data_IF_040888923893
#
_entry.id   IF_040888923893
#
_cell.length_a   1.000
_cell.length_b   1.000
_cell.length_c   1.000
_cell.angle_alpha   90.00
_cell.angle_beta   90.00
_cell.angle_gamma   90.00
#
_symmetry.space_group_name_H-M   'P 1'
#
loop_
_entity.id
_entity.type
_entity.pdbx_description
1 polymer ?
#
# COMPACT_ATOMS: atom_id res chain seq x y z
N UNK A 1 61.91 -48.13 32.96
CA UNK A 1 62.30 -48.14 34.46
C UNK A 1 62.06 -46.58 34.95
N UNK A 2 60.80 -46.30 35.17
CA UNK A 2 60.88 -44.97 36.85
C UNK A 2 61.44 -44.18 36.64
N UNK A 3 60.89 -42.72 36.63
CA UNK A 3 60.93 -42.37 37.92
C UNK A 3 59.36 -41.27 37.77
N UNK A 4 58.61 -41.49 38.62
CA UNK A 4 57.72 -40.45 39.18
C UNK A 4 58.46 -39.61 40.32
N UNK A 5 57.61 -38.19 40.59
CA UNK A 5 57.97 -37.32 42.05
C UNK A 5 57.19 -36.25 41.41
N UNK A 6 56.01 -35.40 41.77
CA UNK A 6 55.66 -35.39 42.83
C UNK A 6 55.83 -34.05 43.60
N UNK A 7 55.00 -33.55 44.55
CA UNK A 7 55.34 -31.91 44.94
C UNK A 7 55.50 -30.76 44.57
N UNK A 8 54.82 -30.10 45.30
CA UNK A 8 54.08 -29.33 46.01
C UNK A 8 53.50 -28.09 45.85
N UNK A 9 52.06 -27.48 45.95
CA UNK A 9 51.70 -26.55 47.07
C UNK A 9 51.63 -25.23 46.25
N UNK A 10 50.83 -24.28 46.95
CA UNK A 10 49.96 -23.30 46.17
C UNK A 10 49.84 -21.98 46.79
N UNK A 11 49.36 -21.35 46.47
CA UNK A 11 48.65 -19.89 47.25
C UNK A 11 49.51 -18.40 46.24
N UNK A 12 48.93 -18.07 45.99
CA UNK A 12 48.41 -16.37 45.73
C UNK A 12 47.23 -15.68 45.23
N UNK A 13 46.52 -15.80 46.39
CA UNK A 13 45.45 -14.69 46.16
C UNK A 13 45.96 -13.42 46.49
N UNK A 14 45.67 -12.79 45.75
CA UNK A 14 45.37 -10.96 46.20
C UNK A 14 45.54 -10.37 44.83
N UNK A 15 44.17 -9.48 44.65
CA UNK A 15 43.73 -8.62 44.26
C UNK A 15 44.13 -8.20 43.08
N UNK A 16 43.29 -7.81 42.05
CA UNK A 16 42.90 -6.91 41.22
C UNK A 16 41.14 -6.58 41.07
N UNK A 17 40.24 -6.10 42.20
CA UNK A 17 39.32 -4.95 42.15
C UNK A 17 39.98 -3.86 41.08
N UNK A 18 40.07 -3.79 40.27
CA UNK A 18 39.56 -2.23 39.43
C UNK A 18 38.89 -2.84 37.83
N UNK A 19 38.12 -1.93 37.90
CA UNK A 19 37.21 -1.54 36.67
C UNK A 19 35.64 -2.20 35.91
N UNK A 20 35.13 -2.76 37.42
CA UNK A 20 33.91 -2.38 37.04
C UNK A 20 32.90 -0.62 37.00
N UNK A 21 33.50 -0.30 36.13
CA UNK A 21 32.66 1.41 35.46
C UNK A 21 33.31 1.36 33.94
N UNK A 22 32.09 0.70 32.83
CA UNK A 22 31.79 1.23 31.99
C UNK A 22 30.89 0.50 31.00
N UNK A 23 29.53 0.26 31.36
CA UNK A 23 28.61 -1.16 30.74
C UNK A 23 27.56 -0.50 31.03
N UNK A 24 26.78 -0.05 30.87
CA UNK A 24 25.67 0.59 30.88
C UNK A 24 25.17 1.74 30.34
N UNK A 25 26.39 2.44 29.48
CA UNK A 25 25.64 2.93 28.22
C UNK A 25 25.50 2.66 26.91
N UNK A 26 25.81 1.32 26.70
CA UNK A 26 26.26 0.98 24.91
C UNK A 26 25.12 -0.09 25.36
N UNK A 27 24.31 -0.58 26.04
CA UNK A 27 22.67 -1.36 26.17
C UNK A 27 21.82 -0.80 25.82
N UNK A 28 21.57 0.44 25.89
CA UNK A 28 20.78 1.38 25.36
C UNK A 28 20.12 1.38 24.16
N UNK A 29 21.24 1.73 23.10
CA UNK A 29 21.55 1.99 21.50
C UNK A 29 21.19 0.78 21.20
N UNK A 30 21.44 -0.02 21.51
CA UNK A 30 20.70 -1.92 20.65
C UNK A 30 19.47 -1.75 21.26
N UNK A 31 18.63 -1.60 21.68
CA UNK A 31 17.21 -1.52 22.36
C UNK A 31 16.09 -0.57 21.53
N UNK A 32 16.72 0.36 21.08
CA UNK A 32 16.17 1.71 20.45
C UNK A 32 15.89 1.39 18.35
N UNK A 33 17.04 0.43 18.20
CA UNK A 33 17.30 0.31 17.05
C UNK A 33 15.97 -1.45 16.25
N UNK A 34 15.86 -1.84 17.26
CA UNK A 34 14.95 -3.21 17.15
C UNK A 34 13.26 -2.48 17.03
N UNK A 35 13.21 -1.47 18.25
CA UNK A 35 11.91 -0.98 18.45
C UNK A 35 12.19 -0.43 17.16
N UNK A 36 12.80 0.34 16.46
CA UNK A 36 12.44 1.15 15.47
C UNK A 36 12.37 0.44 13.88
N UNK A 37 12.67 -0.79 13.81
CA UNK A 37 12.49 -1.82 12.61
C UNK A 37 11.59 -2.47 12.96
N UNK A 38 11.22 -3.13 14.67
CA UNK A 38 9.79 -3.59 14.48
C UNK A 38 8.55 -2.54 14.30
N UNK A 39 8.61 -1.93 15.03
CA UNK A 39 7.65 -1.20 14.61
C UNK A 39 7.30 -0.19 13.42
N UNK A 40 8.83 -0.29 12.65
CA UNK A 40 8.45 0.22 11.07
C UNK A 40 8.26 -1.56 10.02
N UNK A 41 8.37 -2.23 10.66
CA UNK A 41 7.93 -3.52 9.72
C UNK A 41 6.51 -3.82 10.27
N UNK A 42 5.89 -3.25 11.76
CA UNK A 42 4.52 -3.20 12.63
C UNK A 42 3.74 -2.41 11.53
N UNK A 43 4.10 -0.88 11.00
CA UNK A 43 3.60 -0.31 10.30
C UNK A 43 3.43 -0.47 8.72
N UNK A 44 4.03 -1.72 8.20
CA UNK A 44 3.97 -2.23 7.09
C UNK A 44 3.25 -3.42 7.25
N UNK A 45 2.92 -3.78 7.85
CA UNK A 45 1.63 -4.57 8.06
C UNK A 45 -0.28 -4.14 8.32
N UNK A 46 -0.48 -4.73 7.54
CA UNK A 46 -2.34 -4.36 6.72
C UNK A 46 -2.80 -2.92 7.29
N UNK A 47 -2.31 -1.95 5.97
CA UNK A 47 -3.31 -1.43 5.57
C UNK A 47 -5.01 -1.57 5.92
N UNK A 48 -5.37 -1.47 6.66
CA UNK A 48 -7.68 -1.46 6.45
C UNK A 48 -7.88 -1.30 5.81
N UNK A 49 -8.34 -2.31 4.76
CA UNK A 49 -9.15 -1.35 3.12
C UNK A 49 -10.56 -0.34 3.74
N UNK A 50 -10.32 -0.38 4.55
CA UNK A 50 -11.31 0.81 5.77
C UNK A 50 -10.31 2.27 5.64
N UNK A 51 -9.23 2.27 6.27
CA UNK A 51 -8.13 2.89 6.06
C UNK A 51 -7.86 3.35 4.76
N UNK A 52 -7.62 2.81 3.56
CA UNK A 52 -7.38 2.99 2.06
C UNK A 52 -8.13 3.63 1.93
N UNK A 53 -9.64 3.26 1.92
CA UNK A 53 -10.95 3.97 1.56
C UNK A 53 -11.00 5.59 2.48
N UNK A 54 -10.32 5.51 3.10
CA UNK A 54 -10.54 7.13 3.55
C UNK A 54 -9.42 8.43 3.33
N UNK A 55 -8.23 7.59 2.44
CA UNK A 55 -7.17 8.18 2.12
C UNK A 55 -7.71 9.77 1.14
N UNK A 56 -7.23 10.55 1.61
CA UNK A 56 -7.94 11.93 1.01
C UNK A 56 -6.87 12.19 -0.49
N UNK A 57 -7.57 12.71 -1.42
CA UNK A 57 -7.00 12.86 -2.78
C UNK A 57 -6.70 14.48 -2.72
N UNK A 58 -6.35 15.26 -2.83
CA UNK A 58 -6.36 16.79 -3.33
C UNK A 58 -5.89 16.68 -4.73
N UNK A 59 -7.15 17.41 -5.38
CA UNK A 59 -6.47 17.64 -7.01
C UNK A 59 -7.64 18.92 -7.57
N UNK A 60 -7.06 19.73 -8.36
CA UNK A 60 -7.93 20.86 -8.79
C UNK A 60 -8.77 21.91 -7.56
N UNK A 61 -7.77 21.87 -6.57
CA UNK A 61 -8.47 22.53 -5.23
C UNK A 61 -9.87 21.77 -4.86
N UNK A 62 -10.24 21.00 -4.93
CA UNK A 62 -10.82 19.74 -4.44
C UNK A 62 -10.22 18.77 -3.78
N UNK A 63 -10.46 18.32 -2.69
CA UNK A 63 -10.45 17.42 -1.74
C UNK A 63 -11.95 16.06 -1.41
N UNK A 64 -11.16 15.20 -1.73
CA UNK A 64 -11.85 13.97 -2.11
C UNK A 64 -11.41 12.73 -1.43
N UNK A 65 -12.43 11.43 -0.57
CA UNK A 65 -11.56 10.35 -0.51
C UNK A 65 -11.77 9.27 -1.53
N UNK A 66 -10.96 8.76 -1.44
CA UNK A 66 -10.60 7.29 -3.00
C UNK A 66 -12.39 6.62 -3.02
N UNK A 67 -12.58 6.57 -1.57
CA UNK A 67 -13.77 5.85 -1.76
C UNK A 67 -15.05 6.78 -2.10
N UNK A 68 -15.12 8.07 -1.72
CA UNK A 68 -16.17 8.87 -2.79
C UNK A 68 -15.78 8.70 -4.03
N UNK A 69 -14.23 8.95 -4.41
CA UNK A 69 -14.16 8.93 -6.03
C UNK A 69 -14.61 7.82 -6.79
N UNK A 70 -14.87 6.36 -6.09
CA UNK A 70 -15.57 5.04 -6.65
C UNK A 70 -16.50 5.22 -6.87
N UNK A 71 -17.50 5.43 -4.98
CA UNK A 71 -18.59 5.39 -5.49
C UNK A 71 -19.49 6.59 -6.21
N UNK A 72 -18.49 7.44 -6.60
CA UNK A 72 -19.73 8.77 -7.49
C UNK A 72 -19.09 8.48 -8.95
N UNK A 73 -18.33 8.01 -8.61
CA UNK A 73 -17.91 7.32 -10.62
C UNK A 73 -18.97 6.32 -11.22
N UNK A 74 -18.86 5.05 -10.13
CA UNK A 74 -19.21 4.13 -10.24
C UNK A 74 -20.64 3.56 -9.97
N UNK A 75 -21.26 2.55 -10.46
CA UNK A 75 -22.30 2.28 -9.42
C UNK A 75 -21.74 0.44 -9.01
N UNK A 76 -22.52 -0.04 -7.72
CA UNK A 76 -22.36 -0.93 -7.67
C UNK A 76 -21.00 -1.68 -7.06
N UNK A 77 -20.20 -0.50 -6.59
CA UNK A 77 -18.46 -0.77 -6.42
C UNK A 77 -18.40 -2.02 -5.39
N UNK A 78 -17.53 -2.59 -5.67
CA UNK A 78 -16.73 -3.92 -5.26
C UNK A 78 -15.07 -3.77 -5.41
N UNK A 79 -14.86 -4.02 -4.20
CA UNK A 79 -13.48 -4.01 -3.91
C UNK A 79 -12.88 -5.19 -3.89
N UNK A 80 -11.44 -5.55 -4.24
CA UNK A 80 -10.62 -6.83 -4.29
C UNK A 80 -9.28 -6.13 -3.74
N UNK A 81 -8.53 -6.41 -3.05
CA UNK A 81 -7.13 -5.92 -2.02
C UNK A 81 -6.08 -7.83 -2.07
N UNK A 82 -5.06 -7.50 -2.67
CA UNK A 82 -4.23 -8.20 -2.62
C UNK A 82 -2.92 -7.61 -1.94
N UNK A 83 -2.22 -8.01 -0.97
CA UNK A 83 -0.77 -7.38 -0.71
C UNK A 83 -0.08 -8.26 -0.93
N UNK A 84 1.21 -7.91 -1.73
CA UNK A 84 2.20 -9.00 -2.35
C UNK A 84 3.55 -7.95 -1.57
N UNK A 85 4.18 -8.54 -1.13
CA UNK A 85 5.51 -8.04 -0.75
C UNK A 85 5.46 -6.66 0.31
N UNK A 86 4.45 -5.78 0.72
CA UNK A 86 4.55 -4.51 0.89
C UNK A 86 3.73 -3.72 -0.10
N UNK A 87 3.53 -4.15 -1.50
CA UNK A 87 2.93 -3.32 -2.29
C UNK A 87 1.15 -3.80 -2.49
N UNK A 88 0.45 -2.71 -1.75
CA UNK A 88 -0.77 -2.82 -2.16
C UNK A 88 -1.95 -2.71 -3.10
N UNK A 89 -1.99 -3.74 -3.30
CA UNK A 89 -2.81 -3.60 -4.69
C UNK A 89 -4.18 -3.61 -4.90
N UNK A 90 -4.64 -2.66 -5.38
CA UNK A 90 -6.51 -2.55 -5.11
C UNK A 90 -6.78 -2.76 -6.84
N UNK A 91 -8.04 -3.53 -6.30
CA UNK A 91 -8.99 -3.58 -7.75
C UNK A 91 -10.33 -2.92 -7.26
N UNK A 92 -11.20 -1.95 -8.34
CA UNK A 92 -11.90 -1.69 -8.02
C UNK A 92 -12.98 -1.74 -9.21
N UNK A 93 -13.95 -2.56 -8.92
CA UNK A 93 -14.94 -3.34 -9.67
C UNK A 93 -16.50 -2.31 -9.43
N UNK A 94 -17.27 -2.02 -10.88
CA UNK A 94 -18.30 -1.72 -10.67
C UNK A 94 -18.77 -1.30 -12.05
N UNK A 95 -20.35 -1.05 -12.31
CA UNK A 95 -20.79 -1.03 -13.43
C UNK A 95 -20.94 0.42 -14.33
N UNK A 96 -20.74 0.34 -15.01
CA UNK A 96 -20.69 1.98 -15.75
C UNK A 96 -21.47 3.22 -14.84
N UNK A 97 -21.88 4.24 -15.07
CA UNK A 97 -22.22 4.89 -14.69
C UNK A 97 -22.30 6.09 -15.54
N UNK A 98 -23.54 7.12 -15.49
CA UNK A 98 -24.12 8.15 -16.81
C UNK A 98 -22.48 9.15 -17.01
N UNK A 99 -21.93 9.67 -18.12
CA UNK A 99 -21.00 10.77 -17.90
C UNK A 99 -19.65 9.87 -18.34
N UNK A 100 -19.24 8.91 -17.68
CA UNK A 100 -18.14 8.42 -17.35
C UNK A 100 -17.19 7.67 -18.96
N UNK A 101 -16.00 8.64 -19.23
CA UNK A 101 -15.34 8.23 -20.66
C UNK A 101 -15.93 8.71 -22.01
N UNK A 102 -16.56 9.71 -21.43
CA UNK A 102 -17.66 10.61 -22.64
C UNK A 102 -16.29 11.01 -23.69
N UNK A 103 -14.96 11.35 -23.30
CA UNK A 103 -14.18 11.68 -24.45
C UNK A 103 -14.23 10.42 -25.22
N UNK A 104 -14.23 9.49 -25.75
CA UNK A 104 -14.39 8.22 -26.36
C UNK A 104 -15.41 8.53 -26.99
N UNK A 105 -16.33 9.49 -26.79
CA UNK A 105 -17.40 9.43 -27.98
C UNK A 105 -18.25 8.14 -28.55
N UNK A 106 -18.08 7.82 -27.53
CA UNK A 106 -18.83 6.50 -27.82
C UNK A 106 -20.64 6.72 -28.04
N UNK A 107 -21.40 5.83 -28.92
CA UNK A 107 -22.95 6.09 -29.72
C UNK A 107 -23.65 6.06 -28.62
N UNK A 108 -24.66 6.58 -29.07
CA UNK A 108 -26.00 6.55 -28.21
C UNK A 108 -26.65 5.25 -27.69
N UNK A 109 -26.29 4.18 -28.75
CA UNK A 109 -26.49 2.84 -29.10
C UNK A 109 -25.92 2.57 -27.74
N UNK A 110 -24.55 2.30 -27.95
CA UNK A 110 -23.22 2.12 -26.76
C UNK A 110 -23.74 2.53 -25.02
N UNK A 111 -23.83 3.75 -25.22
CA UNK A 111 -23.92 4.43 -24.05
C UNK A 111 -25.06 3.87 -23.37
N UNK A 112 -26.46 3.51 -23.90
CA UNK A 112 -27.44 2.88 -23.82
C UNK A 112 -26.83 1.04 -23.20
N UNK A 113 -26.43 0.85 -23.80
CA UNK A 113 -25.86 -0.59 -23.45
C UNK A 113 -24.88 -1.05 -21.97
N UNK A 114 -23.89 0.15 -22.14
CA UNK A 114 -23.29 0.58 -20.57
C UNK A 114 -23.96 0.61 -19.81
N UNK A 115 -24.88 1.69 -19.52
CA UNK A 115 -25.83 2.01 -18.42
C UNK A 115 -26.39 0.61 -17.85
N UNK A 116 -26.47 -0.37 -19.20
CA UNK A 116 -27.04 -1.55 -18.14
C UNK A 116 -26.30 -2.76 -18.19
N UNK A 117 -25.18 -3.06 -18.78
CA UNK A 117 -24.55 -4.46 -18.53
C UNK A 117 -22.89 -3.61 -18.85
N UNK A 118 -22.22 -2.78 -18.83
CA UNK A 118 -21.32 -1.71 -18.72
C UNK A 118 -20.35 -2.10 -17.33
N UNK A 119 -19.34 -3.16 -17.48
CA UNK A 119 -18.51 -3.40 -16.82
C UNK A 119 -17.04 -2.60 -16.31
N UNK A 120 -16.38 -1.88 -15.13
CA UNK A 120 -15.35 -0.99 -15.43
C UNK A 120 -14.22 -1.72 -13.95
N UNK A 121 -13.32 -1.99 -14.55
CA UNK A 121 -12.39 -2.55 -13.65
C UNK A 121 -11.21 -1.87 -13.40
N UNK A 122 -10.89 -1.23 -12.42
CA UNK A 122 -9.88 -0.19 -11.74
C UNK A 122 -9.08 -0.99 -10.82
N UNK A 123 -7.59 -1.06 -11.64
CA UNK A 123 -6.39 -1.25 -10.60
C UNK A 123 -5.71 -0.21 -10.24
N UNK A 124 -4.86 -0.40 -9.26
CA UNK A 124 -4.32 0.65 -8.68
C UNK A 124 -3.12 0.35 -7.24
N UNK A 125 -1.89 0.73 -7.21
CA UNK A 125 -1.42 0.66 -6.14
C UNK A 125 -1.32 2.00 -5.19
N UNK A 126 -1.04 1.38 -3.67
CA UNK A 126 -1.13 2.59 -2.84
C UNK A 126 0.21 1.99 -2.39
N UNK A 127 1.23 3.69 -2.12
CA UNK A 127 2.49 3.76 -1.63
C UNK A 127 2.62 4.78 -0.93
N UNK A 128 3.06 4.66 0.42
CA UNK A 128 2.88 6.12 1.15
C UNK A 128 1.77 6.82 1.34
N UNK A 129 0.51 6.32 1.35
CA UNK A 129 -1.08 6.60 1.61
C UNK A 129 -1.54 7.97 0.35
N UNK A 130 -0.41 7.39 -0.77
CA UNK A 130 -0.94 7.89 -2.11
C UNK A 130 -1.27 6.64 -3.09
N UNK A 131 -2.13 6.99 -4.21
CA UNK A 131 -2.19 5.97 -5.30
C UNK A 131 -1.15 6.77 -6.25
N UNK A 132 -0.44 5.08 -6.37
CA UNK A 132 0.56 5.39 -7.44
C UNK A 132 0.07 5.65 -8.91
N UNK A 133 0.58 6.45 -9.00
CA UNK A 133 0.12 7.11 -10.84
C UNK A 133 0.02 6.14 -11.55
N UNK A 134 1.46 5.72 -11.94
CA UNK A 134 2.37 5.29 -13.12
C UNK A 134 1.57 3.77 -12.94
N UNK A 135 0.90 3.01 -11.67
CA UNK A 135 0.23 1.27 -11.24
C UNK A 135 -1.26 1.87 -12.39
N UNK A 136 -1.53 2.86 -12.33
CA UNK A 136 -3.37 2.65 -12.64
C UNK A 136 -3.68 2.43 -13.58
N UNK A 137 -4.64 1.61 -13.79
CA UNK A 137 -5.19 1.15 -15.37
C UNK A 137 -6.82 1.04 -14.97
N UNK A 138 -7.42 1.70 -15.89
CA UNK A 138 -8.97 2.04 -16.41
C UNK A 138 -9.25 0.68 -17.77
N UNK A 139 -10.43 0.04 -16.93
CA UNK A 139 -10.57 -0.75 -18.20
C UNK A 139 -12.57 -0.75 -18.34
N UNK A 140 -12.76 -0.55 -19.71
CA UNK A 140 -13.94 -0.56 -19.86
C UNK A 140 -14.23 -1.63 -20.59
N UNK A 141 -15.64 -3.03 -20.53
CA UNK A 141 -16.13 -4.11 -21.02
C UNK A 141 -17.63 -3.91 -21.21
N UNK A 142 -18.15 -4.26 -22.28
CA UNK A 142 -19.24 -4.36 -22.55
C UNK A 142 -19.47 -6.04 -23.50
N UNK A 143 -20.38 -6.59 -22.57
CA UNK A 143 -20.32 -7.83 -22.97
C UNK A 143 -19.42 -9.01 -23.69
N UNK A 144 -18.61 -8.53 -22.48
CA UNK A 144 -16.83 -8.91 -22.99
C UNK A 144 -16.22 -8.58 -23.82
N UNK A 145 -16.20 -7.43 -23.88
CA UNK A 145 -15.36 -6.84 -25.34
C UNK A 145 -14.95 -5.47 -24.56
N UNK A 146 -13.48 -5.13 -25.13
CA UNK A 146 -12.74 -4.05 -24.32
C UNK A 146 -13.25 -2.81 -25.16
N UNK A 147 -13.64 -1.99 -24.32
CA UNK A 147 -13.69 -0.91 -25.16
C UNK A 147 -13.07 0.06 -24.75
N UNK A 148 -12.36 0.45 -23.87
CA UNK A 148 -11.62 1.17 -22.94
C UNK A 148 -10.30 0.62 -22.60
N UNK A 149 -9.29 0.80 -22.31
CA UNK A 149 -8.19 0.46 -21.72
C UNK A 149 -6.95 1.10 -21.60
N UNK A 150 -6.73 2.35 -20.30
CA UNK A 150 -5.88 3.03 -19.99
C UNK A 150 -5.29 2.95 -18.83
N UNK A 151 -3.95 3.31 -19.20
CA UNK A 151 -2.91 3.03 -17.74
C UNK A 151 -2.12 4.21 -17.51
N UNK A 152 -1.52 4.14 -16.40
CA UNK A 152 -0.74 5.50 -15.61
C UNK A 152 -1.79 6.47 -15.80
N UNK A 153 -0.20 7.92 -15.65
CA UNK A 153 -1.38 8.97 -14.84
C UNK A 153 -2.62 9.73 -15.23
N UNK A 154 -2.12 9.47 -16.95
CA UNK A 154 -3.31 9.96 -17.76
C UNK A 154 -4.85 9.05 -17.17
N UNK A 155 -4.88 7.84 -17.12
CA UNK A 155 -5.99 7.40 -16.57
C UNK A 155 -6.10 7.83 -15.02
N UNK A 156 -5.41 7.40 -14.33
CA UNK A 156 -5.87 8.35 -12.79
C UNK A 156 -6.64 10.07 -12.96
N UNK A 157 -5.83 10.61 -14.06
CA UNK A 157 -6.55 12.08 -14.09
C UNK A 157 -7.78 11.99 -14.66
N UNK A 158 -7.83 11.06 -15.41
CA UNK A 158 -8.86 10.91 -16.11
C UNK A 158 -10.25 10.62 -14.80
N UNK A 159 -9.72 9.92 -14.13
CA UNK A 159 -10.58 9.34 -13.04
C UNK A 159 -11.07 10.53 -12.05
N UNK A 160 -10.26 11.61 -11.92
CA UNK A 160 -10.32 12.42 -10.76
C UNK A 160 -10.72 13.84 -11.67
N UNK A 161 -11.12 13.72 -13.35
CA UNK A 161 -11.48 14.89 -13.94
C UNK A 161 -13.06 14.78 -13.83
N UNK A 162 -13.30 13.57 -14.01
CA UNK A 162 -14.48 12.70 -13.99
C UNK A 162 -15.48 12.80 -12.93
N UNK A 163 -14.68 12.97 -11.67
CA UNK A 163 -15.05 13.21 -9.75
C UNK A 163 -15.46 14.40 -9.97
N UNK A 164 -14.66 15.37 -10.13
CA UNK A 164 -14.99 16.86 -10.12
C UNK A 164 -15.69 17.96 -11.08
N UNK A 165 -15.82 16.95 -12.30
CA UNK A 165 -16.50 17.67 -13.05
C UNK A 165 -18.24 17.36 -13.21
N UNK A 166 -18.57 16.14 -12.51
CA UNK A 166 -19.61 15.83 -12.26
C UNK A 166 -21.10 16.99 -11.75
#
# INVERSE_FOLDING_TARGET
>A
MRKFRALLFPFVSILFLVGCNNQLGDLKEAVSGIDSAAQKAATATSLDVHQIRSIEIDYENEVFTINDLFKTILRDVQWDYENLENIHNFTVKGTWKDNLFEHYQFTDEVKNQLVKNGKVVIHFQIVDQQILADSTTVQVTLNNELLVDEMGKEALHSLFSYYINL
#
